data_IF_136550203435
#
_entry.id   IF_136550203435
#
_cell.length_a   1.000
_cell.length_b   1.000
_cell.length_c   1.000
_cell.angle_alpha   90.00
_cell.angle_beta   90.00
_cell.angle_gamma   90.00
#
_symmetry.space_group_name_H-M   'P 1'
#
loop_
_entity.id
_entity.type
_entity.pdbx_description
1 polymer ?
#
# COMPACT_ATOMS: atom_id res chain seq x y z
N UNK A 1 34.94 -3.42 3.34
CA UNK A 1 33.49 -3.38 3.65
C UNK A 1 32.44 -2.51 2.94
N UNK A 2 31.62 -3.63 2.05
CA UNK A 2 30.74 -2.79 0.95
C UNK A 2 29.63 -2.15 1.66
N UNK A 3 29.01 -0.98 1.50
CA UNK A 3 28.07 0.37 2.14
C UNK A 3 27.34 -0.44 1.52
N UNK A 4 26.80 -0.76 2.99
CA UNK A 4 24.42 -1.41 2.08
C UNK A 4 24.36 -0.42 1.80
N UNK A 5 23.64 -0.02 0.54
CA UNK A 5 22.86 0.99 0.09
C UNK A 5 21.52 1.02 0.66
N UNK A 6 20.81 2.65 0.91
CA UNK A 6 19.49 2.76 1.20
C UNK A 6 18.19 1.37 0.36
N UNK A 7 18.70 0.74 -0.60
CA UNK A 7 18.14 -0.52 -1.22
C UNK A 7 18.05 -1.28 -0.68
N UNK A 8 19.13 -1.71 0.39
CA UNK A 8 19.48 -2.83 0.58
C UNK A 8 18.53 -3.49 2.16
N UNK A 9 17.83 -2.33 2.72
CA UNK A 9 16.82 -1.94 3.49
C UNK A 9 15.66 -2.62 3.23
N UNK A 10 15.22 -2.51 1.92
CA UNK A 10 13.81 -2.02 1.77
C UNK A 10 13.92 -4.09 1.20
N UNK A 11 13.96 -5.05 1.98
CA UNK A 11 13.40 -6.46 1.78
C UNK A 11 11.88 -6.46 2.46
N UNK A 12 10.85 -6.04 1.72
CA UNK A 12 9.36 -6.40 2.60
C UNK A 12 8.63 -5.11 2.40
N UNK A 13 8.97 -4.65 1.19
CA UNK A 13 7.96 -3.03 1.13
C UNK A 13 6.89 -3.50 0.45
N UNK A 14 5.63 -3.80 1.43
CA UNK A 14 4.25 -4.10 1.16
C UNK A 14 3.59 -3.09 -0.08
N UNK A 15 4.24 -2.72 -0.99
CA UNK A 15 3.11 -2.35 -1.91
C UNK A 15 3.30 -3.93 -3.33
N UNK A 16 2.57 -3.52 -4.64
CA UNK A 16 2.58 -5.03 -5.35
C UNK A 16 3.78 -4.83 -6.09
N UNK A 17 4.73 -4.02 -5.75
CA UNK A 17 5.98 -3.75 -6.77
C UNK A 17 7.07 -4.30 -6.29
N UNK A 18 7.75 -5.06 -6.95
CA UNK A 18 8.71 -6.08 -5.96
C UNK A 18 10.09 -4.76 -6.19
N UNK A 19 10.55 -4.66 -5.55
CA UNK A 19 12.43 -3.71 -5.01
C UNK A 19 12.93 -3.44 -6.38
N UNK A 20 13.04 -4.55 -7.61
CA UNK A 20 14.02 -3.99 -8.48
C UNK A 20 12.87 -3.64 -9.63
N UNK A 21 11.40 -3.53 -9.22
CA UNK A 21 10.29 -3.24 -10.22
C UNK A 21 9.90 -1.66 -10.03
N UNK A 22 10.71 -1.18 -9.06
CA UNK A 22 10.29 0.42 -8.08
C UNK A 22 10.66 1.53 -9.37
N UNK A 23 12.18 1.27 -10.11
CA UNK A 23 12.27 1.97 -10.92
C UNK A 23 11.30 2.24 -11.66
N UNK A 24 11.20 0.97 -13.23
CA UNK A 24 10.04 0.82 -13.95
C UNK A 24 9.02 1.31 -13.36
N UNK A 25 8.10 1.12 -12.52
CA UNK A 25 6.90 1.78 -12.17
C UNK A 25 6.73 3.15 -12.04
N UNK A 26 8.06 3.88 -11.36
CA UNK A 26 8.10 5.27 -11.36
C UNK A 26 8.36 5.76 -12.67
N UNK A 27 9.16 5.53 -13.99
CA UNK A 27 9.55 5.75 -15.39
C UNK A 27 8.02 5.70 -15.75
N UNK A 28 7.19 5.05 -15.60
CA UNK A 28 5.74 4.71 -16.43
C UNK A 28 4.43 5.58 -15.77
N UNK A 29 4.69 5.39 -13.94
CA UNK A 29 3.96 6.81 -13.86
C UNK A 29 4.10 8.35 -14.27
N UNK A 30 5.86 8.56 -14.16
CA UNK A 30 5.84 9.74 -14.59
C UNK A 30 5.21 10.38 -15.87
N UNK A 31 5.51 9.41 -17.25
CA UNK A 31 5.00 9.66 -18.29
C UNK A 31 3.58 9.57 -18.66
N UNK A 32 2.45 9.82 -17.63
CA UNK A 32 1.53 10.55 -17.14
C UNK A 32 1.26 11.36 -17.17
N UNK A 33 2.66 12.51 -17.02
CA UNK A 33 2.37 13.96 -16.34
C UNK A 33 3.12 14.56 -17.92
N UNK A 34 2.00 15.93 -17.96
CA UNK A 34 2.68 16.65 -19.16
C UNK A 34 3.90 17.11 -18.60
N UNK A 35 4.31 17.42 -17.92
CA UNK A 35 6.30 17.66 -17.70
C UNK A 35 6.71 16.49 -18.21
N UNK A 36 6.39 15.37 -18.22
CA UNK A 36 7.41 14.14 -18.90
C UNK A 36 6.65 13.43 -20.36
N UNK A 37 5.87 14.26 -20.71
CA UNK A 37 6.02 14.39 -22.57
C UNK A 37 4.23 13.59 -22.05
N UNK A 38 3.24 13.26 -21.21
CA UNK A 38 2.50 12.67 -21.32
C UNK A 38 1.15 13.37 -21.63
N UNK A 39 -0.03 13.20 -22.78
CA UNK A 39 -1.19 13.90 -23.05
C UNK A 39 -2.46 13.19 -22.26
N UNK A 40 -2.91 14.38 -22.37
CA UNK A 40 -4.80 14.01 -21.59
C UNK A 40 -5.78 12.77 -22.01
N UNK A 41 -5.23 12.36 -23.36
CA UNK A 41 -6.21 11.19 -24.17
C UNK A 41 -5.52 10.15 -23.23
N UNK A 42 -4.07 9.55 -23.63
CA UNK A 42 -3.37 8.55 -23.06
C UNK A 42 -3.89 8.82 -21.56
N UNK A 43 -3.66 9.57 -21.09
CA UNK A 43 -4.30 9.72 -19.20
C UNK A 43 -5.38 8.92 -19.06
N UNK A 44 -6.43 9.67 -20.09
CA UNK A 44 -7.98 9.23 -19.68
C UNK A 44 -8.09 7.98 -20.03
N UNK A 45 -7.29 7.06 -21.08
CA UNK A 45 -7.71 5.90 -21.22
C UNK A 45 -6.83 5.10 -20.43
N UNK A 46 -5.44 5.60 -19.91
CA UNK A 46 -5.45 4.78 -18.89
C UNK A 46 -5.30 5.01 -17.68
N UNK A 47 -6.49 5.74 -17.17
CA UNK A 47 -6.78 6.26 -15.72
C UNK A 47 -6.88 5.03 -14.74
N UNK A 48 -7.10 4.35 -14.46
CA UNK A 48 -7.23 3.33 -13.79
C UNK A 48 -6.06 2.40 -13.64
N UNK A 49 -4.90 2.14 -14.33
CA UNK A 49 -3.43 2.16 -14.36
C UNK A 49 -2.72 3.28 -13.92
N UNK A 50 -2.98 4.28 -14.07
CA UNK A 50 -2.03 5.78 -13.44
C UNK A 50 -2.31 6.00 -11.87
N UNK A 51 -4.04 6.01 -11.62
CA UNK A 51 -3.81 5.54 -9.99
C UNK A 51 -3.47 4.48 -9.22
N UNK A 52 -3.69 3.59 -10.07
CA UNK A 52 -2.68 2.14 -9.22
C UNK A 52 -1.79 2.50 -9.08
N UNK A 53 -1.18 3.04 -10.35
CA UNK A 53 0.44 3.35 -9.75
C UNK A 53 1.23 3.88 -9.15
N UNK A 54 0.00 5.21 -8.94
CA UNK A 54 0.42 6.47 -8.01
C UNK A 54 0.07 5.74 -6.44
N UNK A 55 -0.80 4.48 -6.40
CA UNK A 55 -1.03 4.16 -5.07
C UNK A 55 -0.47 2.48 -4.70
N UNK A 56 0.58 2.48 -5.39
CA UNK A 56 1.58 1.43 -5.20
C UNK A 56 2.93 2.00 -4.78
N UNK A 57 2.94 3.37 -5.49
CA UNK A 57 4.08 4.10 -5.10
C UNK A 57 4.13 4.73 -3.85
N UNK A 58 3.19 5.48 -3.65
CA UNK A 58 2.75 5.78 -2.42
C UNK A 58 3.20 5.06 -1.06
N UNK A 59 2.07 3.79 -1.28
CA UNK A 59 2.19 2.28 -0.18
C UNK A 59 4.06 2.34 0.09
N UNK A 60 4.73 1.88 -1.03
CA UNK A 60 5.65 1.82 -1.22
C UNK A 60 6.77 2.80 -0.23
N UNK A 61 6.25 3.96 -0.45
CA UNK A 61 7.17 4.88 0.19
C UNK A 61 7.12 4.75 1.06
N UNK A 62 5.57 5.09 1.77
CA UNK A 62 5.04 4.81 3.21
C UNK A 62 5.74 4.02 3.98
N UNK A 63 5.60 2.56 3.78
CA UNK A 63 6.33 1.71 4.38
C UNK A 63 7.71 1.77 4.39
N UNK A 64 8.46 2.25 3.12
CA UNK A 64 10.13 2.25 3.57
C UNK A 64 9.99 3.64 4.35
N UNK A 65 9.58 4.30 4.74
CA UNK A 65 9.61 5.84 5.71
C UNK A 65 9.39 5.10 7.47
N UNK A 66 7.80 4.47 7.02
CA UNK A 66 7.33 4.43 8.63
C UNK A 66 7.34 2.92 8.85
N UNK A 67 7.47 1.95 8.01
CA UNK A 67 7.39 0.70 8.13
C UNK A 67 6.04 0.28 7.95
N UNK A 68 5.43 -1.47 8.10
CA UNK A 68 4.71 -2.05 7.28
C UNK A 68 3.53 -1.60 8.42
N UNK A 69 3.46 -0.76 9.83
CA UNK A 69 2.38 -0.25 10.30
C UNK A 69 1.96 0.90 9.99
N UNK A 70 1.99 1.32 8.79
CA UNK A 70 1.49 2.67 8.45
C UNK A 70 0.17 2.89 7.67
N UNK A 71 -0.67 1.37 7.27
CA UNK A 71 -1.76 1.56 6.86
C UNK A 71 -2.38 0.79 8.22
N UNK A 72 -1.85 0.40 9.45
CA UNK A 72 -2.84 -0.06 10.79
C UNK A 72 -3.16 0.34 11.71
N UNK A 73 -4.18 0.49 12.11
CA UNK A 73 -4.20 1.10 13.43
C UNK A 73 -4.96 -0.65 14.05
N UNK A 74 -3.59 -1.09 14.48
CA UNK A 74 -3.67 -2.32 15.43
C UNK A 74 -4.59 -1.95 16.57
N UNK A 75 -5.72 -2.19 16.57
CA UNK A 75 -6.86 -2.16 18.08
C UNK A 75 -6.14 -3.24 18.96
N UNK A 76 -6.28 -2.60 20.67
CA UNK A 76 -5.55 -3.75 21.50
C UNK A 76 -6.93 -4.17 21.67
N UNK A 77 -6.62 -5.42 22.30
CA UNK A 77 -8.05 -6.39 22.26
C UNK A 77 -8.47 -5.68 24.00
N UNK A 78 -7.47 -5.03 24.81
CA UNK A 78 -8.12 -4.57 25.58
C UNK A 78 -9.37 -2.86 25.72
N UNK A 79 -9.28 -2.33 24.61
CA UNK A 79 -10.16 -2.07 23.77
C UNK A 79 -11.40 -2.21 23.54
N UNK A 80 -11.53 -3.61 23.23
CA UNK A 80 -12.78 -4.14 22.75
C UNK A 80 -13.90 -4.42 23.50
N UNK A 81 -15.03 -3.29 23.84
CA UNK A 81 -16.18 -3.65 24.25
C UNK A 81 -16.99 -4.23 23.22
N UNK A 82 -17.61 -5.96 23.98
CA UNK A 82 -17.82 -6.63 22.77
C UNK A 82 -19.01 -6.77 22.00
N UNK A 83 -19.16 -5.41 21.91
CA UNK A 83 -20.62 -5.29 20.92
C UNK A 83 -20.49 -4.18 19.83
N UNK A 84 -19.26 -3.60 19.83
CA UNK A 84 -18.94 -2.82 18.55
C UNK A 84 -18.23 -3.55 17.39
N UNK A 85 -19.09 -3.68 15.91
CA UNK A 85 -18.15 -3.81 14.84
C UNK A 85 -17.55 -2.93 13.80
N UNK A 86 -16.46 -3.07 12.99
CA UNK A 86 -15.68 -2.01 12.12
C UNK A 86 -15.49 -2.64 10.98
N UNK A 87 -15.88 -1.99 9.90
CA UNK A 87 -15.39 -2.58 8.84
C UNK A 87 -14.93 -0.99 8.29
N UNK A 88 -13.31 -1.31 8.12
CA UNK A 88 -12.92 -0.78 7.17
C UNK A 88 -12.80 -0.58 5.54
N UNK A 89 -12.70 0.96 5.14
CA UNK A 89 -13.07 0.63 3.34
C UNK A 89 -12.03 1.21 3.22
N UNK A 90 -11.16 0.32 2.07
CA UNK A 90 -9.55 0.37 1.92
C UNK A 90 -9.53 -0.25 0.17
N UNK A 91 -9.41 0.98 -0.60
CA UNK A 91 -9.36 0.60 -2.34
C UNK A 91 -7.92 -0.60 -2.70
N UNK A 92 -7.41 -0.92 -1.78
CA UNK A 92 -6.21 -1.18 -2.10
C UNK A 92 -6.05 -2.61 -1.06
N UNK A 93 -6.40 -3.70 -2.51
CA UNK A 93 -6.44 -4.94 -1.85
C UNK A 93 -5.38 -5.46 -1.13
N UNK A 94 -4.01 -5.57 -1.63
CA UNK A 94 -2.99 -5.46 -0.56
C UNK A 94 -2.87 -5.16 0.93
N UNK A 95 -3.55 -4.08 1.16
CA UNK A 95 -3.48 -3.41 2.60
C UNK A 95 -4.98 -4.24 3.03
N UNK A 96 -6.08 -4.35 2.29
CA UNK A 96 -7.02 -5.50 2.59
C UNK A 96 -6.61 -6.93 3.31
N UNK A 97 -5.45 -7.56 2.18
CA UNK A 97 -5.67 -8.79 2.63
C UNK A 97 -4.15 -8.64 3.87
N UNK A 98 -3.68 -8.00 4.31
CA UNK A 98 -2.66 -7.36 5.32
C UNK A 98 -3.36 -7.81 6.48
N UNK A 99 -4.38 -6.27 6.63
CA UNK A 99 -4.95 -5.89 7.43
C UNK A 99 -5.54 -7.28 8.53
N UNK A 100 -6.36 -7.91 6.91
CA UNK A 100 -7.31 -9.22 7.38
C UNK A 100 -6.24 -10.30 7.87
N UNK A 101 -5.17 -10.37 7.06
CA UNK A 101 -4.34 -11.36 8.31
C UNK A 101 -3.94 -11.28 9.95
N UNK A 102 -3.58 -9.60 9.77
CA UNK A 102 -3.43 -9.43 11.43
C UNK A 102 -4.62 -9.22 12.22
N UNK A 103 -5.68 -8.88 11.39
CA UNK A 103 -6.87 -9.10 12.19
C UNK A 103 -7.59 -10.51 13.21
N UNK A 104 -7.17 -11.36 12.28
CA UNK A 104 -6.97 -12.90 12.61
C UNK A 104 -5.82 -13.00 13.24
N UNK A 105 -5.01 -12.49 12.90
CA UNK A 105 -3.65 -12.84 14.36
C UNK A 105 -3.53 -12.31 15.94
N UNK A 106 -4.42 -11.02 15.98
CA UNK A 106 -5.04 -10.48 17.36
C UNK A 106 -6.26 -10.98 17.49
N UNK A 107 -6.80 -11.81 17.17
CA UNK A 107 -8.11 -12.37 17.65
C UNK A 107 -9.25 -11.46 17.29
N UNK A 108 -9.25 -10.98 16.08
CA UNK A 108 -10.23 -9.84 15.76
C UNK A 108 -11.25 -9.56 14.84
N UNK A 109 -10.70 -11.33 14.33
CA UNK A 109 -11.87 -11.71 13.03
C UNK A 109 -13.61 -11.48 12.91
N UNK A 110 -13.78 -11.58 14.56
CA UNK A 110 -15.09 -11.65 14.61
C UNK A 110 -16.13 -10.26 14.32
N UNK A 111 -14.91 -9.05 14.82
CA UNK A 111 -15.87 -7.86 14.90
C UNK A 111 -14.86 -6.61 14.06
N UNK A 112 -13.64 -7.02 13.47
CA UNK A 112 -13.33 -5.69 12.54
C UNK A 112 -13.02 -7.10 11.00
N UNK A 113 -13.10 -6.14 10.24
CA UNK A 113 -13.13 -6.56 8.65
C UNK A 113 -12.87 -5.75 7.62
N UNK A 114 -12.64 -5.82 6.51
CA UNK A 114 -12.39 -4.71 5.63
C UNK A 114 -13.07 -4.93 3.72
N UNK A 115 -13.65 -4.30 4.11
CA UNK A 115 -14.34 -4.03 2.69
C UNK A 115 -13.90 -2.77 1.22
N UNK A 116 -13.52 -3.34 -0.01
CA UNK A 116 -13.15 -2.51 -0.95
C UNK A 116 -13.95 -1.59 -1.91
#
# INVERSE_FOLDING_TARGET
MSKSSAFDLATGVGGKIKKEDVQSAVDQYEKYHVSYGGDEETRKANYSDMVNKYYDLATSFYEYGWGESFHFAPRYASAVNYSTSITGLNNNEYQISRGTELNHIAGLSESCNFVK
#
